data_IF_528064947344
#
_entry.id   IF_528064947344
#
_cell.length_a   1.000
_cell.length_b   1.000
_cell.length_c   1.000
_cell.angle_alpha   90.00
_cell.angle_beta   90.00
_cell.angle_gamma   90.00
#
_symmetry.space_group_name_H-M   'P 1'
#
loop_
_entity.id
_entity.type
_entity.pdbx_description
1 polymer ?
#
# COMPACT_ATOMS: atom_id res chain seq x y z
N UNK A 1 -42.84 40.17 -9.64
CA UNK A 1 -41.59 39.77 -10.67
C UNK A 1 -40.44 39.46 -9.85
N UNK A 2 -40.08 38.04 -9.74
CA UNK A 2 -38.80 37.80 -8.83
C UNK A 2 -37.55 37.91 -9.76
N UNK A 3 -36.24 38.35 -9.49
CA UNK A 3 -35.58 38.34 -10.29
C UNK A 3 -34.85 37.30 -10.10
N UNK A 4 -34.50 36.84 -11.34
CA UNK A 4 -33.84 35.30 -11.93
C UNK A 4 -32.72 35.21 -10.76
N UNK A 5 -32.87 34.05 -10.10
CA UNK A 5 -31.65 33.50 -9.21
C UNK A 5 -30.32 33.19 -10.02
N UNK A 6 -30.29 33.47 -11.35
CA UNK A 6 -28.95 33.16 -12.18
C UNK A 6 -27.74 34.12 -11.57
N UNK A 7 -28.05 35.66 -10.79
CA UNK A 7 -27.35 35.97 -10.77
C UNK A 7 -26.37 35.84 -8.95
N UNK A 8 -27.45 35.05 -7.96
CA UNK A 8 -26.70 34.33 -6.73
C UNK A 8 -25.24 33.89 -7.05
N UNK A 9 -24.76 33.19 -7.86
CA UNK A 9 -23.94 32.09 -7.86
C UNK A 9 -22.84 32.56 -8.16
N UNK A 10 -22.09 34.23 -8.55
CA UNK A 10 -21.53 34.78 -8.88
C UNK A 10 -20.31 35.34 -8.20
N UNK A 11 -20.78 35.17 -6.49
CA UNK A 11 -20.13 36.53 -5.99
C UNK A 11 -19.64 35.30 -4.16
N UNK A 12 -19.76 34.01 -3.92
CA UNK A 12 -19.77 33.49 -2.76
C UNK A 12 -18.00 32.26 -3.12
N UNK A 13 -17.35 32.35 -3.12
CA UNK A 13 -16.46 31.04 -3.40
C UNK A 13 -14.56 32.20 -3.39
N UNK A 14 -14.61 32.67 -2.43
CA UNK A 14 -13.85 33.78 -1.86
C UNK A 14 -12.42 32.93 -1.17
N UNK A 15 -12.91 31.46 -1.43
CA UNK A 15 -11.76 30.34 -0.66
C UNK A 15 -11.18 29.43 -1.92
N UNK A 16 -10.05 28.82 -1.96
CA UNK A 16 -9.33 28.18 -2.97
C UNK A 16 -10.26 26.31 -3.22
N UNK A 17 -10.88 26.04 -1.70
CA UNK A 17 -11.88 25.12 -1.80
C UNK A 17 -13.50 25.08 -2.40
N UNK A 18 -14.30 24.62 -2.95
CA UNK A 18 -15.62 24.92 -3.15
C UNK A 18 -16.34 24.11 -1.55
N UNK A 19 -16.95 25.09 -0.92
CA UNK A 19 -17.78 24.80 0.37
C UNK A 19 -19.12 23.59 -0.15
N UNK A 20 -19.09 22.51 1.04
CA UNK A 20 -20.06 21.33 1.05
C UNK A 20 -19.27 20.21 0.53
N UNK A 21 -18.86 20.53 -1.25
CA UNK A 21 -17.93 20.03 -2.21
C UNK A 21 -16.38 19.37 -1.53
N UNK A 22 -15.76 20.00 -0.95
CA UNK A 22 -14.46 19.94 -0.47
C UNK A 22 -13.62 20.13 -1.75
N UNK A 23 -13.71 20.49 -2.84
CA UNK A 23 -13.20 20.08 -4.51
C UNK A 23 -11.94 21.61 -4.44
N UNK A 24 -11.33 20.98 -5.20
CA UNK A 24 -10.39 21.97 -5.44
C UNK A 24 -11.09 22.99 -6.47
N UNK A 25 -10.57 24.35 -6.11
CA UNK A 25 -11.27 25.45 -7.60
C UNK A 25 -10.08 24.68 -8.64
N UNK A 26 -10.74 25.53 -9.16
CA UNK A 26 -9.87 25.53 -11.04
C UNK A 26 -8.53 26.31 -10.45
N UNK A 27 -8.82 27.64 -9.91
CA UNK A 27 -7.44 28.39 -9.72
C UNK A 27 -6.47 27.77 -8.88
N UNK A 28 -6.74 27.07 -7.89
CA UNK A 28 -6.09 26.01 -7.00
C UNK A 28 -4.75 25.00 -8.20
N UNK A 29 -6.08 24.16 -8.62
CA UNK A 29 -5.11 23.09 -9.23
C UNK A 29 -4.57 23.53 -10.07
N UNK A 30 -4.70 25.17 -11.14
CA UNK A 30 -3.45 25.95 -11.92
C UNK A 30 -2.03 25.94 -10.87
N UNK A 31 -2.20 26.31 -9.98
CA UNK A 31 -1.21 27.14 -9.22
C UNK A 31 -0.16 25.90 -8.88
N UNK A 32 -0.85 24.55 -8.66
CA UNK A 32 -0.26 23.07 -8.30
C UNK A 32 0.13 22.47 -9.69
N UNK A 33 0.19 22.55 -11.12
CA UNK A 33 0.46 22.00 -12.12
C UNK A 33 1.50 21.98 -12.09
N UNK A 34 2.72 23.28 -11.67
CA UNK A 34 4.36 23.09 -12.17
C UNK A 34 5.11 22.00 -11.18
N UNK A 35 4.44 21.78 -10.10
CA UNK A 35 5.13 21.40 -8.96
C UNK A 35 4.62 19.59 -9.10
N UNK A 36 4.04 19.28 -9.75
CA UNK A 36 3.40 17.78 -9.64
C UNK A 36 4.56 17.32 -10.26
N UNK A 37 4.96 17.33 -11.46
CA UNK A 37 5.96 16.61 -11.79
C UNK A 37 7.39 16.05 -11.05
N UNK A 38 8.49 17.09 -10.16
CA UNK A 38 9.12 17.24 -9.92
C UNK A 38 8.70 16.87 -8.05
N UNK A 39 7.60 16.51 -7.79
CA UNK A 39 6.66 15.81 -6.45
C UNK A 39 6.79 14.24 -6.62
N UNK A 40 6.42 14.00 -8.12
CA UNK A 40 6.55 12.74 -8.22
C UNK A 40 7.53 12.20 -8.69
N UNK A 41 8.45 13.12 -8.80
CA UNK A 41 10.47 12.53 -9.31
C UNK A 41 10.66 12.19 -7.78
N UNK A 42 9.92 13.22 -6.84
CA UNK A 42 10.84 12.79 -5.21
C UNK A 42 10.24 11.85 -4.75
N UNK A 43 8.70 11.91 -5.19
CA UNK A 43 8.09 10.25 -4.60
C UNK A 43 9.16 8.93 -5.08
N UNK A 44 9.18 9.10 -6.53
CA UNK A 44 9.91 7.83 -7.28
C UNK A 44 10.64 7.81 -6.32
N UNK A 45 11.99 8.34 -6.21
CA UNK A 45 13.10 8.01 -5.89
C UNK A 45 13.08 8.04 -4.34
N UNK A 46 11.94 8.55 -3.71
CA UNK A 46 11.77 8.17 -2.21
C UNK A 46 11.18 6.94 -2.04
N UNK A 47 10.75 6.19 -2.98
CA UNK A 47 9.82 5.12 -3.07
C UNK A 47 11.26 3.81 -3.13
N UNK A 48 11.80 4.23 -4.04
CA UNK A 48 12.84 3.26 -5.12
C UNK A 48 13.95 2.45 -4.09
N UNK A 49 14.07 3.44 -2.97
CA UNK A 49 14.96 2.74 -1.87
C UNK A 49 14.46 1.25 -1.24
N UNK A 50 13.11 1.36 -0.93
CA UNK A 50 12.52 0.46 0.53
C UNK A 50 12.47 -0.30 -0.59
N UNK A 51 11.85 -0.05 -2.00
CA UNK A 51 11.12 -0.93 -3.27
C UNK A 51 12.22 -2.13 -3.64
N UNK A 52 13.51 -1.23 -4.18
CA UNK A 52 14.69 -1.93 -4.59
C UNK A 52 15.41 -2.77 -3.56
N UNK A 53 15.46 -2.35 -1.72
CA UNK A 53 15.66 -3.15 -1.25
C UNK A 53 15.17 -4.41 -1.03
N UNK A 54 13.78 -4.27 -0.68
CA UNK A 54 12.87 -5.49 -0.46
C UNK A 54 12.81 -6.07 -2.21
N UNK A 55 13.16 -6.03 -3.38
CA UNK A 55 13.24 -6.92 -4.59
C UNK A 55 14.62 -7.74 -4.47
N UNK A 56 15.81 -6.98 -4.22
CA UNK A 56 17.13 -7.44 -3.87
C UNK A 56 16.78 -8.21 -2.59
N UNK A 57 16.33 -8.01 -1.68
CA UNK A 57 16.57 -9.22 -0.59
C UNK A 57 15.32 -10.42 -1.18
N UNK A 58 14.47 -10.19 -1.86
CA UNK A 58 13.21 -11.49 -2.14
C UNK A 58 14.14 -12.37 -3.19
N UNK A 59 14.80 -11.75 -4.01
CA UNK A 59 15.68 -12.22 -5.05
C UNK A 59 17.09 -13.34 -4.24
N UNK A 60 17.45 -12.29 -3.43
CA UNK A 60 18.51 -12.94 -2.97
C UNK A 60 18.26 -14.24 -1.95
N UNK A 61 17.38 -13.78 -1.15
CA UNK A 61 17.05 -15.36 -0.48
C UNK A 61 16.41 -16.38 -0.96
N UNK A 62 15.56 -16.02 -1.91
CA UNK A 62 14.81 -17.32 -2.61
C UNK A 62 15.72 -18.10 -3.44
N UNK A 63 17.03 -18.41 -3.21
CA UNK A 63 18.02 -18.71 -4.60
C UNK A 63 18.01 -20.04 -3.87
N UNK A 64 18.04 -20.37 -2.20
CA UNK A 64 18.65 -21.44 -1.14
C UNK A 64 17.19 -22.38 -1.61
N UNK A 65 17.35 -23.18 -1.80
CA UNK A 65 16.57 -24.68 -1.73
C UNK A 65 17.52 -25.85 -0.57
N UNK A 66 16.51 -25.49 0.51
CA UNK A 66 17.64 -26.01 1.38
C UNK A 66 17.48 -27.77 1.87
N UNK A 67 17.36 -28.32 0.32
CA UNK A 67 17.58 -29.62 0.28
C UNK A 67 19.05 -30.16 1.06
N UNK A 68 20.23 -29.43 0.80
CA UNK A 68 20.91 -29.93 1.67
C UNK A 68 21.97 -29.89 3.36
N UNK A 69 20.65 -29.70 3.90
CA UNK A 69 20.43 -29.37 5.31
C UNK A 69 19.90 -30.87 5.68
N UNK A 70 21.09 -31.56 6.55
CA UNK A 70 20.80 -32.88 7.16
C UNK A 70 19.84 -32.69 7.64
N UNK A 71 18.39 -33.83 8.04
CA UNK A 71 17.76 -33.41 8.61
C UNK A 71 18.05 -34.36 9.94
N UNK A 72 18.49 -33.34 11.19
CA UNK A 72 18.76 -34.69 12.34
C UNK A 72 17.82 -35.94 13.01
N UNK A 73 18.79 -37.37 13.08
CA UNK A 73 17.82 -38.11 13.18
C UNK A 73 17.08 -37.56 14.62
N UNK A 74 15.53 -37.80 14.19
CA UNK A 74 14.88 -37.63 15.21
C UNK A 74 14.28 -39.26 15.67
N UNK A 75 13.98 -39.13 17.13
CA UNK A 75 13.73 -40.56 17.52
C UNK A 75 12.19 -41.21 17.20
N UNK A 76 11.52 -42.14 17.14
CA UNK A 76 10.46 -42.60 16.53
C UNK A 76 9.09 -42.07 17.23
N UNK A 77 9.78 -42.39 18.93
CA UNK A 77 7.92 -42.01 19.58
C UNK A 77 7.92 -39.90 19.66
N UNK A 78 9.23 -39.21 19.40
CA UNK A 78 8.96 -37.82 19.11
C UNK A 78 7.97 -38.01 17.60
N UNK A 79 8.35 -38.51 16.64
CA UNK A 79 7.65 -38.84 14.89
C UNK A 79 6.59 -38.81 15.49
N UNK A 80 5.80 -40.43 16.13
CA UNK A 80 4.54 -40.35 16.53
C UNK A 80 3.60 -38.70 17.10
N UNK A 81 4.09 -38.46 17.87
CA UNK A 81 3.55 -37.24 18.66
C UNK A 81 3.33 -36.03 17.98
N UNK A 82 4.56 -35.60 17.26
CA UNK A 82 4.05 -34.59 16.19
C UNK A 82 3.12 -35.07 15.40
N UNK A 83 3.79 -36.12 14.17
CA UNK A 83 2.35 -36.77 14.19
C UNK A 83 0.76 -36.36 14.45
N UNK A 84 0.75 -36.54 15.35
CA UNK A 84 -0.54 -36.52 16.23
C UNK A 84 -0.97 -35.53 16.32
N UNK A 85 0.37 -34.34 16.67
CA UNK A 85 -0.11 -32.60 16.75
C UNK A 85 -0.98 -31.96 15.61
N UNK A 86 -0.13 -32.40 14.44
CA UNK A 86 0.12 -31.85 13.38
C UNK A 86 -2.08 -32.12 12.81
N UNK A 87 -2.10 -33.64 12.89
CA UNK A 87 -3.56 -34.07 12.66
C UNK A 87 -4.23 -33.46 13.76
N UNK A 88 -4.12 -32.89 14.80
CA UNK A 88 -5.01 -32.40 15.58
C UNK A 88 -5.43 -30.66 15.27
N UNK A 89 -3.83 -30.31 14.86
CA UNK A 89 -3.91 -28.71 14.33
C UNK A 89 -4.70 -28.84 13.24
N UNK A 90 -4.57 -29.65 12.17
CA UNK A 90 -5.15 -29.76 11.01
C UNK A 90 -6.81 -30.00 10.89
N UNK A 91 -6.95 -30.81 11.95
CA UNK A 91 -8.51 -31.38 12.35
C UNK A 91 -8.97 -29.95 12.80
N UNK A 92 -8.19 -29.03 13.91
CA UNK A 92 -8.90 -28.16 14.45
C UNK A 92 -9.11 -26.55 13.63
N UNK A 93 -8.70 -26.70 12.34
CA UNK A 93 -8.02 -25.80 11.02
C UNK A 93 -9.37 -25.80 9.93
N UNK A 94 -10.25 -27.03 10.15
CA UNK A 94 -11.11 -27.26 9.47
C UNK A 94 -12.67 -27.07 10.20
#
# INVERSE_FOLDING_TARGET
>A
MHPSAIIRNFMSNKGYYEPHTYRMSPAMLRARQPYFVKNMIGLAILSAVPIGIYLYTYNFLNQDDFEDIPIPPLDEATIKELQKEYEQEKKAAN
#
